data_IF_128411196623
#
_entry.id   IF_128411196623
#
_cell.length_a   1.000
_cell.length_b   1.000
_cell.length_c   1.000
_cell.angle_alpha   90.00
_cell.angle_beta   90.00
_cell.angle_gamma   90.00
#
_symmetry.space_group_name_H-M   'P 1'
#
loop_
_entity.id
_entity.type
_entity.pdbx_description
1 polymer ?
#
# COMPACT_ATOMS: atom_id res chain seq x y z
N UNK A 1 72.54 33.99 23.51
CA UNK A 1 72.18 32.43 22.96
C UNK A 1 70.87 32.55 23.62
N UNK A 2 69.84 32.42 22.10
CA UNK A 2 68.60 32.24 22.18
C UNK A 2 67.95 33.52 23.37
N UNK A 3 66.67 34.11 22.56
CA UNK A 3 65.51 33.48 21.96
C UNK A 3 64.54 34.33 20.88
N UNK A 4 63.96 33.92 19.84
CA UNK A 4 63.26 34.36 18.74
C UNK A 4 61.78 34.94 19.38
N UNK A 5 61.69 36.13 18.27
CA UNK A 5 60.50 36.52 18.29
C UNK A 5 59.45 35.81 17.30
N UNK A 6 58.15 35.30 17.68
CA UNK A 6 56.92 34.84 16.27
C UNK A 6 55.75 34.92 16.79
N UNK A 7 55.53 36.67 16.13
CA UNK A 7 54.30 36.54 15.06
C UNK A 7 53.24 36.03 15.33
N UNK A 8 52.14 36.43 15.83
CA UNK A 8 50.83 36.61 16.48
C UNK A 8 49.84 36.46 14.52
N UNK A 9 49.85 35.41 14.05
CA UNK A 9 49.01 35.40 12.47
C UNK A 9 47.59 34.95 13.56
N UNK A 10 46.69 35.50 13.31
CA UNK A 10 45.09 35.74 13.12
C UNK A 10 44.41 34.85 12.12
N UNK A 11 44.16 33.65 12.37
CA UNK A 11 43.57 33.18 11.49
C UNK A 11 41.83 33.49 11.50
N UNK A 12 41.08 34.22 10.64
CA UNK A 12 39.50 34.24 10.92
C UNK A 12 38.98 33.08 10.20
N UNK A 13 38.79 32.14 10.89
CA UNK A 13 37.58 30.80 10.45
C UNK A 13 36.31 31.64 10.23
N UNK A 14 36.17 31.85 8.85
CA UNK A 14 35.01 31.79 8.53
C UNK A 14 33.82 30.44 8.46
N UNK A 15 32.93 30.16 9.17
CA UNK A 15 31.96 29.13 9.28
C UNK A 15 31.25 29.37 8.36
N UNK A 16 30.97 28.61 7.05
CA UNK A 16 30.05 28.13 6.48
C UNK A 16 29.05 27.00 7.03
N UNK A 17 28.05 27.37 7.43
CA UNK A 17 27.03 26.37 8.26
C UNK A 17 26.25 26.12 6.57
N UNK A 18 26.36 25.57 5.49
CA UNK A 18 26.00 24.69 5.27
C UNK A 18 24.72 23.81 5.44
N UNK A 19 23.38 24.64 6.03
CA UNK A 19 21.80 23.70 5.91
C UNK A 19 21.66 23.34 4.79
N UNK A 20 21.79 21.78 4.76
CA UNK A 20 21.04 20.99 3.99
C UNK A 20 20.28 20.75 5.29
N UNK A 21 18.55 21.56 4.96
CA UNK A 21 17.48 21.20 4.73
C UNK A 21 17.25 19.90 4.18
N UNK A 22 17.48 18.90 4.80
CA UNK A 22 16.70 17.81 4.27
C UNK A 22 15.15 17.90 4.63
N UNK A 23 14.64 17.98 3.67
CA UNK A 23 13.03 17.76 4.36
C UNK A 23 12.65 15.97 4.73
N UNK A 24 11.60 16.79 6.22
CA UNK A 24 10.91 15.61 6.70
C UNK A 24 9.73 15.42 5.79
N UNK A 25 9.71 14.77 4.87
CA UNK A 25 8.67 14.34 4.45
C UNK A 25 8.19 13.32 4.79
N UNK A 26 8.06 12.78 5.76
CA UNK A 26 7.60 11.68 6.64
C UNK A 26 6.44 11.78 7.67
N UNK A 27 6.31 12.84 7.83
CA UNK A 27 4.79 13.04 9.02
C UNK A 27 3.66 13.22 8.84
N UNK A 28 3.70 13.83 7.20
CA UNK A 28 1.93 13.67 6.69
C UNK A 28 1.60 12.55 6.16
N UNK A 29 1.87 11.58 5.79
CA UNK A 29 2.02 10.59 4.90
C UNK A 29 1.63 9.54 6.15
N UNK A 30 2.48 9.62 7.57
CA UNK A 30 2.23 8.62 8.83
C UNK A 30 0.31 9.14 8.75
N UNK A 31 0.28 10.43 9.24
CA UNK A 31 -0.59 10.76 9.92
C UNK A 31 -1.41 10.70 9.09
N UNK A 32 -1.92 10.58 7.74
CA UNK A 32 -3.20 10.34 6.57
C UNK A 32 -3.32 8.45 7.11
N UNK A 33 -2.34 7.78 6.64
CA UNK A 33 -2.72 6.31 7.00
C UNK A 33 -2.68 5.55 8.06
N UNK A 34 -2.47 6.61 9.35
CA UNK A 34 -3.31 5.67 10.70
C UNK A 34 -4.41 6.49 11.09
N UNK A 35 -4.73 7.74 10.48
CA UNK A 35 -6.58 7.66 10.22
C UNK A 35 -7.34 6.54 9.53
N UNK A 36 -6.49 6.72 7.88
CA UNK A 36 -7.95 5.94 7.81
C UNK A 36 -7.47 4.12 8.03
N UNK A 37 -6.62 3.66 8.81
CA UNK A 37 -6.48 2.47 9.31
C UNK A 37 -7.46 2.51 10.32
N UNK A 38 -7.43 3.74 11.55
CA UNK A 38 -8.36 3.16 12.61
C UNK A 38 -9.65 3.39 11.47
N UNK A 39 -10.19 4.28 10.80
CA UNK A 39 -11.57 3.95 10.13
C UNK A 39 -11.66 2.60 9.60
N UNK A 40 -11.10 2.40 8.96
CA UNK A 40 -11.00 0.88 8.38
C UNK A 40 -11.28 -0.28 9.56
N UNK A 41 -10.45 -0.03 10.84
CA UNK A 41 -10.52 -1.02 11.98
C UNK A 41 -12.29 -0.72 12.89
N UNK A 42 -13.21 0.30 12.24
CA UNK A 42 -14.12 0.74 13.31
C UNK A 42 -15.24 0.28 13.50
N UNK A 43 -15.49 -0.74 12.40
CA UNK A 43 -16.54 -1.63 12.43
C UNK A 43 -18.23 -0.78 11.74
N UNK A 44 -17.78 0.50 11.65
CA UNK A 44 -18.72 1.58 11.04
C UNK A 44 -18.72 1.53 9.47
N UNK A 45 -19.72 1.01 8.72
CA UNK A 45 -19.46 1.49 7.18
C UNK A 45 -19.15 2.67 6.53
N UNK A 46 -20.07 3.41 7.21
CA UNK A 46 -19.21 5.34 7.38
C UNK A 46 -17.81 5.34 7.36
N UNK A 47 -17.47 5.10 8.07
CA UNK A 47 -15.68 5.18 8.39
C UNK A 47 -15.05 4.52 7.41
N UNK A 48 -15.53 3.13 7.68
CA UNK A 48 -14.95 2.21 6.22
C UNK A 48 -15.06 2.82 4.64
N UNK A 49 -16.29 3.68 4.10
CA UNK A 49 -16.20 4.18 3.01
C UNK A 49 -15.76 5.52 3.12
N UNK A 50 -15.26 6.13 4.45
CA UNK A 50 -14.40 7.36 3.91
C UNK A 50 -13.17 7.34 3.84
N UNK A 51 -12.52 6.11 4.49
CA UNK A 51 -11.29 5.53 4.39
C UNK A 51 -10.60 4.95 3.13
N UNK A 52 -11.94 4.27 2.41
CA UNK A 52 -11.86 3.67 1.30
C UNK A 52 -11.87 4.96 -0.09
N UNK A 53 -12.93 6.00 0.27
CA UNK A 53 -12.72 7.06 -0.24
C UNK A 53 -11.30 7.73 -0.59
N UNK A 54 -10.86 8.38 0.54
CA UNK A 54 -9.74 9.11 0.98
C UNK A 54 -8.31 7.83 0.08
N UNK A 55 -8.17 7.05 0.47
CA UNK A 55 -7.03 5.86 0.12
C UNK A 55 -7.14 5.65 -1.61
N UNK A 56 -8.59 5.32 -2.04
CA UNK A 56 -8.16 5.44 -3.85
C UNK A 56 -8.39 6.96 -4.40
N UNK A 57 -8.67 8.05 -3.54
CA UNK A 57 -8.44 8.95 -4.35
C UNK A 57 -7.15 9.62 -4.33
N UNK A 58 -6.08 8.90 -3.48
CA UNK A 58 -4.75 9.41 -3.43
C UNK A 58 -3.95 8.83 -4.99
N UNK A 59 -4.66 7.79 -5.48
CA UNK A 59 -4.38 6.72 -6.78
C UNK A 59 -2.83 6.73 -6.01
N UNK A 60 -2.23 6.50 -4.86
CA UNK A 60 -1.14 6.06 -4.94
C UNK A 60 -0.53 4.31 -5.08
N UNK A 61 0.07 3.71 -6.10
CA UNK A 61 0.09 2.26 -6.13
C UNK A 61 0.64 1.73 -4.77
N UNK A 62 1.25 2.19 -3.69
CA UNK A 62 1.18 1.53 -2.50
C UNK A 62 0.04 1.15 -1.86
N UNK A 63 -0.79 1.29 -2.55
CA UNK A 63 -2.31 1.06 -1.65
C UNK A 63 -3.14 0.03 -2.52
N UNK A 64 -2.56 -0.67 -3.42
CA UNK A 64 -2.71 -1.34 -4.55
C UNK A 64 -3.41 -2.82 -3.42
N UNK A 65 -2.61 -3.35 -2.76
CA UNK A 65 -2.36 -4.68 -2.53
C UNK A 65 -4.07 -4.21 -1.17
N UNK A 66 -3.86 -3.65 -0.22
CA UNK A 66 -4.99 -3.34 0.48
C UNK A 66 -6.09 -3.01 -0.13
N UNK A 67 -6.03 -2.46 -1.20
CA UNK A 67 -7.53 -2.08 -1.80
C UNK A 67 -8.51 -3.25 -2.76
N UNK A 68 -7.29 -4.16 -3.44
CA UNK A 68 -7.29 -5.53 -3.97
C UNK A 68 -8.10 -6.48 -2.90
N UNK A 69 -7.13 -6.45 -1.36
CA UNK A 69 -7.93 -7.46 -0.53
C UNK A 69 -9.33 -6.66 0.03
N UNK A 70 -9.51 -5.49 0.37
CA UNK A 70 -10.45 -5.07 0.47
C UNK A 70 -11.55 -5.60 -0.60
N UNK A 71 -11.09 -5.54 -1.69
CA UNK A 71 -12.57 -5.86 -3.02
C UNK A 71 -12.61 -7.21 -2.95
N UNK A 72 -11.93 -7.97 -2.49
CA UNK A 72 -12.12 -9.89 -2.20
C UNK A 72 -12.78 -9.72 -0.81
N UNK A 73 -12.46 -9.48 0.14
CA UNK A 73 -13.08 -9.75 1.42
C UNK A 73 -11.85 -10.25 2.27
N UNK A 74 -10.86 -9.73 1.78
CA UNK A 74 -9.57 -10.45 2.52
C UNK A 74 -8.74 -9.62 3.70
N UNK A 75 -9.36 -8.95 4.61
CA UNK A 75 -8.91 -7.54 5.44
C UNK A 75 -10.04 -7.81 6.22
N UNK A 76 -8.84 -7.92 7.82
CA UNK A 76 -9.47 -8.52 9.03
C UNK A 76 -8.83 -7.64 10.07
N UNK A 77 -9.24 -7.71 11.28
CA UNK A 77 -8.57 -7.64 12.66
C UNK A 77 -8.48 -8.71 12.80
N UNK A 78 -6.85 -8.41 14.30
CA UNK A 78 -6.44 -9.53 14.56
C UNK A 78 -5.94 -8.73 16.10
N UNK A 79 -7.19 -8.90 16.96
CA UNK A 79 -6.87 -8.36 18.20
C UNK A 79 -5.46 -8.15 18.99
N UNK A 80 -5.02 -9.65 18.88
CA UNK A 80 -3.29 -9.67 19.27
C UNK A 80 -2.33 -8.86 18.56
N UNK A 81 -3.00 -8.02 17.36
CA UNK A 81 -1.95 -7.02 16.75
C UNK A 81 -1.95 -5.46 16.82
N UNK A 82 -1.09 -4.72 17.49
CA UNK A 82 -1.47 -3.36 17.55
C UNK A 82 -1.19 -2.73 16.55
N UNK A 83 -0.19 -2.69 15.39
CA UNK A 83 0.39 -2.18 14.64
C UNK A 83 -0.93 -2.17 13.51
N UNK A 84 -1.28 -1.29 12.62
CA UNK A 84 -2.44 -0.52 11.83
C UNK A 84 -3.44 -1.13 12.51
N UNK A 85 -3.62 -0.77 13.70
CA UNK A 85 -4.84 -1.15 14.36
C UNK A 85 -5.49 -2.11 14.25
N UNK A 86 -4.63 -3.35 14.17
CA UNK A 86 -4.85 -4.35 14.31
C UNK A 86 -5.45 -5.11 12.75
N UNK A 87 -5.26 -4.24 12.28
CA UNK A 87 -5.50 -4.91 10.08
C UNK A 87 -4.49 -5.62 9.54
N UNK A 88 -4.99 -6.74 8.98
CA UNK A 88 -4.46 -8.13 8.73
C UNK A 88 -4.76 -8.53 7.35
N UNK A 89 -4.14 -9.29 6.34
CA UNK A 89 -4.67 -9.55 5.20
C UNK A 89 -4.45 -11.01 5.16
N UNK A 90 -5.94 -11.84 4.77
CA UNK A 90 -5.39 -13.53 5.25
C UNK A 90 -4.98 -13.86 3.55
N UNK A 91 -4.31 -15.13 3.88
CA UNK A 91 -3.76 -15.75 2.66
C UNK A 91 -5.45 -16.57 1.99
N UNK A 92 -5.02 -17.94 1.63
CA UNK A 92 -5.77 -18.91 1.65
C UNK A 92 -6.39 -19.68 2.93
N UNK A 93 -7.96 -20.30 2.55
CA UNK A 93 -7.90 -20.66 3.94
C UNK A 93 -7.89 -21.94 3.49
N UNK A 94 -7.12 -22.82 4.74
CA UNK A 94 -6.98 -24.53 5.35
C UNK A 94 -7.55 -24.92 6.02
N UNK A 95 -7.62 -26.22 6.28
CA UNK A 95 -8.72 -26.52 7.08
C UNK A 95 -6.78 -27.60 8.21
N UNK A 96 -7.10 -27.61 9.37
CA UNK A 96 -6.02 -27.82 10.31
C UNK A 96 -6.50 -29.32 10.38
N UNK A 97 -5.67 -29.91 11.66
CA UNK A 97 -5.63 -31.32 11.63
C UNK A 97 -6.92 -32.18 12.41
N UNK A 98 -7.67 -31.08 13.18
CA UNK A 98 -8.57 -31.14 13.95
C UNK A 98 -9.85 -30.12 12.93
N UNK A 99 -9.86 -30.21 12.01
CA UNK A 99 -11.26 -29.87 10.86
C UNK A 99 -11.77 -27.87 11.25
N UNK A 100 -10.81 -27.56 12.08
CA UNK A 100 -10.57 -25.92 12.02
C UNK A 100 -9.94 -25.62 10.89
N UNK A 101 -10.54 -23.87 10.35
CA UNK A 101 -10.53 -23.10 9.46
C UNK A 101 -9.16 -22.35 10.00
N UNK A 102 -8.08 -22.17 9.41
CA UNK A 102 -6.88 -21.66 9.78
C UNK A 102 -6.17 -20.78 8.33
N UNK A 103 -5.88 -19.75 8.77
CA UNK A 103 -5.15 -18.65 7.51
C UNK A 103 -4.03 -18.32 7.20
N UNK A 104 -3.19 -18.15 7.08
CA UNK A 104 -2.24 -17.65 6.99
C UNK A 104 -1.93 -15.55 6.65
N UNK A 105 -1.43 -15.20 7.84
CA UNK A 105 -1.37 -13.87 8.22
C UNK A 105 -0.52 -12.62 6.87
N UNK A 106 -0.68 -11.64 6.72
CA UNK A 106 -0.74 -10.77 5.71
C UNK A 106 -0.13 -9.59 6.33
N UNK A 107 0.96 -8.54 6.36
CA UNK A 107 0.79 -7.14 6.34
C UNK A 107 -0.16 -6.58 5.58
N UNK A 108 -0.83 -5.47 5.56
CA UNK A 108 -1.87 -4.72 4.97
C UNK A 108 -1.05 -3.74 4.32
N UNK A 109 0.05 -3.00 4.82
CA UNK A 109 0.81 -1.75 3.90
C UNK A 109 2.37 -1.78 4.69
N UNK A 110 3.34 -1.91 4.12
CA UNK A 110 3.72 -0.91 2.84
C UNK A 110 3.25 -2.40 1.49
N UNK A 111 3.36 -3.26 1.56
CA UNK A 111 3.36 -4.29 0.84
C UNK A 111 2.49 -5.54 1.82
N UNK A 112 1.83 -6.54 0.78
CA UNK A 112 2.02 -7.54 1.56
C UNK A 112 2.95 -8.48 1.50
N UNK A 113 3.10 -8.78 3.00
CA UNK A 113 4.32 -9.73 3.43
C UNK A 113 3.79 -10.46 4.42
N UNK A 114 4.49 -12.06 4.59
CA UNK A 114 4.03 -12.80 5.03
C UNK A 114 4.12 -12.01 7.19
N UNK A 115 3.81 -12.13 7.92
CA UNK A 115 3.25 -11.93 9.04
C UNK A 115 4.39 -13.48 9.62
N UNK A 116 5.41 -13.56 10.56
CA UNK A 116 6.10 -14.45 10.94
C UNK A 116 5.41 -15.16 12.01
N UNK A 117 5.52 -15.91 12.60
CA UNK A 117 5.91 -16.88 14.18
C UNK A 117 7.13 -16.37 15.19
N UNK A 118 7.10 -16.43 16.63
CA UNK A 118 8.29 -16.90 16.87
C UNK A 118 9.38 -17.62 16.63
N UNK A 119 9.26 -18.45 15.07
CA UNK A 119 9.98 -19.76 15.01
C UNK A 119 11.03 -19.12 13.36
N UNK A 120 10.03 -17.76 12.61
CA UNK A 120 10.43 -17.36 11.60
C UNK A 120 9.58 -18.38 10.69
N UNK A 121 8.68 -18.57 10.83
CA UNK A 121 7.56 -19.23 9.81
C UNK A 121 5.91 -18.52 9.70
N UNK A 122 5.39 -18.47 8.61
CA UNK A 122 4.05 -17.77 8.31
C UNK A 122 3.34 -18.21 9.50
N UNK A 123 3.16 -16.68 10.43
CA UNK A 123 2.09 -16.90 11.35
C UNK A 123 0.28 -17.34 10.37
N UNK A 124 0.19 -18.55 10.97
CA UNK A 124 -1.04 -18.95 11.03
C UNK A 124 -1.90 -18.96 12.06
N UNK A 125 -3.23 -18.45 11.70
CA UNK A 125 -4.35 -18.54 13.01
C UNK A 125 -5.30 -18.68 12.93
N UNK A 126 -6.36 -18.83 13.57
CA UNK A 126 -8.09 -19.29 13.57
C UNK A 126 -8.71 -18.54 13.27
N UNK A 127 -9.25 -18.62 11.67
CA UNK A 127 -10.32 -17.77 10.99
C UNK A 127 -11.06 -17.14 12.46
N UNK A 128 -11.70 -18.00 12.88
CA UNK A 128 -12.38 -17.66 14.44
C UNK A 128 -11.93 -16.63 15.29
N UNK A 129 -11.00 -16.51 15.18
CA UNK A 129 -10.14 -15.32 16.16
C UNK A 129 -9.90 -13.91 15.31
N UNK A 130 -10.76 -13.60 14.55
CA UNK A 130 -10.73 -12.79 13.64
C UNK A 130 -12.00 -12.02 12.92
N UNK A 131 -12.18 -10.61 12.88
CA UNK A 131 -13.13 -10.35 12.36
C UNK A 131 -12.78 -9.42 11.23
N UNK A 132 -13.83 -10.17 10.62
CA UNK A 132 -13.87 -9.23 9.13
C UNK A 132 -14.10 -8.11 9.05
N UNK A 133 -12.84 -7.03 8.45
CA UNK A 133 -13.35 -5.63 7.77
C UNK A 133 -14.58 -6.32 6.41
N UNK A 134 -16.26 -5.87 6.83
CA UNK A 134 -17.23 -6.01 6.17
C UNK A 134 -16.94 -4.88 4.90
N UNK A 135 -16.93 -5.37 4.00
CA UNK A 135 -17.01 -4.33 2.45
C UNK A 135 -18.07 -5.16 1.92
N UNK A 136 -19.06 -3.78 2.29
CA UNK A 136 -20.29 -4.22 0.96
C UNK A 136 -20.24 -4.07 -0.33
N UNK A 137 -21.24 -4.11 -1.22
CA UNK A 137 -21.42 -4.01 -2.42
C UNK A 137 -21.19 -2.44 -2.93
N UNK A 138 -21.60 -1.52 -1.85
CA UNK A 138 -21.14 -0.08 -1.98
C UNK A 138 -19.90 0.25 -1.93
N UNK A 139 -19.42 -0.19 -0.72
CA UNK A 139 -17.45 -0.08 -0.57
C UNK A 139 -16.65 -0.44 -2.06
N UNK A 140 -17.23 -1.61 -2.15
CA UNK A 140 -16.21 -2.03 -3.39
C UNK A 140 -16.53 -1.59 -5.08
N UNK A 141 -17.84 -1.19 -4.95
CA UNK A 141 -18.07 0.25 -6.44
C UNK A 141 -16.96 0.89 -6.04
N UNK A 142 -16.40 1.50 -4.77
CA UNK A 142 -15.83 2.48 -4.79
C UNK A 142 -14.46 2.16 -4.95
N UNK A 143 -13.59 0.83 -5.07
CA UNK A 143 -12.41 0.13 -5.13
C UNK A 143 -12.15 -0.33 -6.38
N UNK A 144 -13.25 -0.37 -6.90
CA UNK A 144 -13.10 -1.14 -8.51
C UNK A 144 -12.56 0.14 -9.56
N UNK A 145 -12.93 1.11 -9.38
CA UNK A 145 -12.60 1.55 -10.34
C UNK A 145 -10.92 2.04 -10.30
N UNK A 146 -10.31 2.58 -8.84
CA UNK A 146 -9.04 2.44 -8.65
C UNK A 146 -8.14 1.11 -9.08
N UNK A 147 -8.54 0.23 -8.94
CA UNK A 147 -8.22 -1.10 -8.94
C UNK A 147 -8.19 -1.45 -10.71
N UNK A 148 -8.85 -0.82 -11.41
CA UNK A 148 -8.57 -1.01 -12.71
C UNK A 148 -7.97 -0.18 -13.51
N UNK A 149 -7.67 1.02 -12.61
CA UNK A 149 -6.87 2.06 -13.27
C UNK A 149 -5.42 1.24 -12.86
N UNK A 150 -5.41 1.39 -11.87
CA UNK A 150 -3.68 0.84 -11.52
C UNK A 150 -3.28 -0.58 -12.41
N UNK A 151 -4.50 -1.40 -12.77
CA UNK A 151 -4.36 -2.77 -13.61
C UNK A 151 -3.63 -2.20 -14.82
N UNK A 152 -4.12 -1.06 -15.10
CA UNK A 152 -3.57 -1.13 -16.57
C UNK A 152 -1.58 -1.19 -17.08
N UNK A 153 -1.19 -0.63 -15.78
CA UNK A 153 -0.11 -0.33 -15.70
C UNK A 153 0.78 -1.84 -14.83
N UNK A 154 0.15 -3.25 -14.55
CA UNK A 154 0.41 -4.24 -14.35
C UNK A 154 1.42 -4.81 -15.12
N UNK A 155 2.36 -5.42 -14.31
CA UNK A 155 3.30 -6.29 -15.03
C UNK A 155 3.13 -7.80 -15.83
N UNK A 156 1.49 -8.07 -15.19
CA UNK A 156 0.81 -9.08 -15.89
C UNK A 156 0.33 -9.08 -17.02
N UNK A 157 0.09 -9.31 -18.52
CA UNK A 157 -0.44 -8.37 -19.67
C UNK A 157 -1.85 -9.08 -19.50
N UNK A 158 -1.96 -10.38 -18.58
CA UNK A 158 -3.70 -10.47 -18.77
C UNK A 158 -4.71 -9.16 -17.88
N UNK A 159 -3.91 -8.84 -16.72
CA UNK A 159 -4.32 -7.69 -15.75
C UNK A 159 -4.48 -6.30 -16.83
N UNK A 160 -3.88 -6.21 -17.19
CA UNK A 160 -3.25 -5.36 -18.45
C UNK A 160 -4.54 -5.15 -19.17
N UNK A 161 -4.75 -6.22 -20.16
CA UNK A 161 -5.86 -6.57 -21.02
C UNK A 161 -7.32 -6.14 -20.86
N UNK A 162 -7.64 -7.02 -19.32
CA UNK A 162 -8.51 -7.12 -18.72
C UNK A 162 -8.90 -5.38 -18.35
N UNK A 163 -8.15 -4.45 -17.71
CA UNK A 163 -8.41 -2.81 -17.60
C UNK A 163 -8.43 -2.37 -18.33
N UNK A 164 -7.96 -2.45 -20.13
CA UNK A 164 -8.19 -1.66 -21.02
C UNK A 164 -9.53 -2.11 -21.47
N UNK A 165 -10.05 -3.45 -21.68
CA UNK A 165 -11.39 -3.75 -21.60
C UNK A 165 -12.44 -3.28 -20.90
N UNK A 166 -12.13 -2.87 -19.80
CA UNK A 166 -13.30 -2.38 -18.90
C UNK A 166 -13.11 -0.69 -18.68
N UNK A 167 -12.15 -0.43 -19.21
CA UNK A 167 -12.02 1.26 -19.55
C UNK A 167 -12.93 1.74 -21.09
N UNK A 168 -12.08 0.51 -21.53
CA UNK A 168 -12.74 0.84 -23.26
C UNK A 168 -14.46 0.88 -23.18
N UNK A 169 -14.68 -0.03 -22.83
CA UNK A 169 -16.12 -0.56 -22.43
C UNK A 169 -16.84 0.45 -22.16
N UNK A 170 -16.61 1.08 -21.07
CA UNK A 170 -17.32 2.09 -20.66
C UNK A 170 -17.38 3.40 -21.55
N UNK A 171 -16.32 3.57 -21.91
CA UNK A 171 -16.11 5.03 -22.99
C UNK A 171 -16.62 6.10 -22.97
N UNK A 172 -15.39 6.31 -22.05
CA UNK A 172 -15.55 7.50 -21.10
C UNK A 172 -14.52 8.35 -21.68
N UNK A 173 -14.80 9.34 -22.04
CA UNK A 173 -13.70 10.58 -22.56
C UNK A 173 -12.23 11.05 -21.80
N UNK A 174 -12.63 11.41 -20.32
CA UNK A 174 -11.62 11.52 -19.78
C UNK A 174 -10.71 9.75 -19.43
N UNK A 175 -11.22 8.99 -20.15
CA UNK A 175 -9.95 7.80 -20.23
C UNK A 175 -9.25 7.51 -21.16
N UNK A 176 -9.22 8.84 -22.11
CA UNK A 176 -8.45 8.59 -23.48
C UNK A 176 -7.13 8.87 -23.08
N UNK A 177 -6.72 9.97 -22.17
CA UNK A 177 -5.31 9.85 -21.87
C UNK A 177 -4.61 9.16 -21.01
N UNK A 178 -5.82 8.14 -19.97
CA UNK A 178 -4.81 6.98 -19.50
C UNK A 178 -4.03 5.72 -19.97
N UNK A 179 -5.62 5.72 -21.01
CA UNK A 179 -5.76 4.64 -22.24
C UNK A 179 -4.08 4.80 -22.99
N UNK A 180 -3.91 6.23 -23.58
CA UNK A 180 -2.67 6.32 -24.19
C UNK A 180 -1.40 5.76 -23.66
N UNK A 181 -1.40 6.71 -22.44
CA UNK A 181 -0.42 6.19 -21.16
C UNK A 181 0.05 5.02 -21.18
N UNK A 182 -1.38 3.93 -21.15
CA UNK A 182 -0.62 2.62 -21.11
C UNK A 182 -0.45 1.61 -22.53
N UNK A 183 -0.69 2.44 -23.76
CA UNK A 183 0.15 2.46 -24.73
C UNK A 183 1.26 2.48 -24.79
N UNK A 184 1.95 3.20 -24.30
CA UNK A 184 2.90 4.41 -24.59
C UNK A 184 3.92 3.28 -23.53
N UNK A 185 3.69 2.76 -22.34
CA UNK A 185 4.23 2.15 -21.49
C UNK A 185 4.32 0.50 -22.08
N UNK A 186 3.67 0.05 -22.89
CA UNK A 186 2.95 -1.66 -23.62
C UNK A 186 4.69 -1.98 -24.42
N UNK A 187 5.41 -0.80 -24.82
CA UNK A 187 6.66 -1.14 -25.91
C UNK A 187 7.48 -1.12 -24.84
N UNK A 188 8.42 -2.38 -24.21
CA UNK A 188 9.87 -2.67 -24.46
C UNK A 188 9.72 -4.15 -23.99
N UNK A 189 9.27 -4.94 -24.91
CA UNK A 189 9.80 -6.68 -25.02
C UNK A 189 8.79 -7.30 -25.45
N UNK A 190 7.31 -7.22 -26.33
CA UNK A 190 6.17 -8.27 -26.16
C UNK A 190 6.08 -7.90 -28.13
N UNK A 191 6.78 -7.23 -29.06
CA UNK A 191 6.39 -7.48 -30.52
C UNK A 191 7.42 -8.19 -30.69
N UNK A 192 8.32 -8.69 -30.21
CA UNK A 192 9.33 -9.72 -31.00
C UNK A 192 9.51 -10.96 -30.86
N UNK A 193 8.06 -11.69 -30.42
CA UNK A 193 7.94 -13.46 -30.81
C UNK A 193 6.09 -13.44 -31.20
N UNK A 194 6.10 -12.77 -32.56
CA UNK A 194 5.21 -13.86 -33.42
C UNK A 194 5.89 -14.64 -34.65
#
# INVERSE_FOLDING_TARGET
>A
MTIQPSRIQTAVCVWIICTCAGSWAGSESGGFLARQFTRLASGDDGQIEQAVKALTGERDPAYYELALALFNGEVYLWQERDEHNGLVLIGDEEMDEYGGEVVPLFSVHPQRRALLDVHDKPLIVSLYDLDEVETGRRIRALIQPYLIRTELFHPDDGKRRIAAENIGNKGGRADIAILRQAIEAETVGSISQL
#
